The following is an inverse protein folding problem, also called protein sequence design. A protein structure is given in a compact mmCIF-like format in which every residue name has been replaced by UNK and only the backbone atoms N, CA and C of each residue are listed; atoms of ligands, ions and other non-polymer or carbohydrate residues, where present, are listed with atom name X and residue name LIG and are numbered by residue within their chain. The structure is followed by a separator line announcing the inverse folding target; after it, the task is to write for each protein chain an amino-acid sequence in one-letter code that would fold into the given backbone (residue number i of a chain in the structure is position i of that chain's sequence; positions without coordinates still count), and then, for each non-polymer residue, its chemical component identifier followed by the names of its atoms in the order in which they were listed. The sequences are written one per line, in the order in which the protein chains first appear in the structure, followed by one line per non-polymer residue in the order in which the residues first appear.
data_IF_549639630800
#
_entry.id   IF_549639630800
#
_cell.length_a   1.000
_cell.length_b   1.000
_cell.length_c   1.000
_cell.angle_alpha   90.00
_cell.angle_beta   90.00
_cell.angle_gamma   90.00
#
_symmetry.space_group_name_H-M   'P 1'
#
loop_
_entity.id
_entity.type
_entity.pdbx_description
1 polymer ?
#
# COMPACT_ATOMS: atom_id res chain seq x y z
N UNK A 1 14.30 -16.56 -1.14
CA UNK A 1 13.50 -15.80 -0.18
C UNK A 1 12.24 -16.19 -0.16
N UNK A 2 11.35 -15.99 -1.63
CA UNK A 2 9.65 -16.01 -1.85
C UNK A 2 10.01 -18.02 -1.72
N UNK A 3 11.02 -19.03 -2.38
CA UNK A 3 10.86 -20.22 -2.08
C UNK A 3 10.48 -21.12 -0.90
N UNK A 4 11.60 -19.83 0.41
CA UNK A 4 11.22 -20.50 1.71
C UNK A 4 10.09 -20.22 2.59
N UNK A 5 9.37 -19.88 1.98
CA UNK A 5 8.50 -18.80 2.91
C UNK A 5 6.91 -18.84 1.93
N UNK A 6 5.94 -19.35 3.04
CA UNK A 6 4.43 -19.47 2.36
C UNK A 6 3.67 -18.00 1.91
N UNK A 7 3.98 -17.35 2.88
CA UNK A 7 3.28 -15.61 2.16
C UNK A 7 4.33 -14.88 2.81
N UNK A 8 5.10 -13.79 1.78
CA UNK A 8 6.00 -12.90 2.19
C UNK A 8 5.38 -11.49 2.01
N UNK A 9 5.74 -10.24 2.37
CA UNK A 9 5.55 -8.90 2.65
C UNK A 9 6.52 -7.96 2.46
N UNK A 10 7.23 -7.63 1.50
CA UNK A 10 7.89 -5.98 1.74
C UNK A 10 7.21 -4.87 1.77
N UNK A 11 7.88 -3.94 2.74
CA UNK A 11 7.20 -2.61 3.00
C UNK A 11 8.30 -1.95 2.79
N UNK A 12 8.42 -1.30 1.24
CA UNK A 12 9.96 -0.47 1.15
C UNK A 12 9.32 0.99 1.84
N UNK A 13 9.90 1.51 2.61
CA UNK A 13 9.72 3.18 3.16
C UNK A 13 10.62 3.83 2.44
N UNK A 14 10.06 4.80 1.40
CA UNK A 14 10.23 5.23 0.52
C UNK A 14 11.35 6.61 1.04
N UNK A 15 12.18 7.29 1.01
CA UNK A 15 13.53 7.90 1.01
C UNK A 15 14.54 7.38 2.00
N UNK A 16 14.25 5.86 2.10
CA UNK A 16 15.21 5.38 2.57
C UNK A 16 15.52 3.58 1.80
N UNK A 17 16.85 3.40 2.78
CA UNK A 17 17.04 1.61 2.33
C UNK A 17 16.94 0.68 3.09
N UNK A 18 15.88 1.24 3.68
CA UNK A 18 15.45 -0.02 4.24
C UNK A 18 14.11 -0.05 3.98
N UNK A 19 14.20 -1.65 3.95
CA UNK A 19 12.97 -2.65 3.42
C UNK A 19 12.43 -3.89 4.95
N UNK A 20 10.99 -3.22 5.54
CA UNK A 20 10.71 -4.14 6.34
C UNK A 20 10.20 -5.26 5.61
N UNK A 21 10.65 -6.48 5.95
CA UNK A 21 10.20 -8.17 5.90
C UNK A 21 9.37 -8.94 6.47
N UNK A 22 7.79 -9.02 5.79
CA UNK A 22 7.06 -9.62 7.05
C UNK A 22 7.37 -11.43 6.32
N UNK A 23 7.44 -11.94 6.89
CA UNK A 23 7.25 -13.63 6.28
C UNK A 23 6.38 -14.39 7.50
N UNK A 24 5.14 -15.14 7.18
CA UNK A 24 3.99 -15.71 7.57
C UNK A 24 4.43 -16.86 7.19
N UNK A 25 4.98 -18.12 7.86
CA UNK A 25 5.00 -19.49 7.42
C UNK A 25 4.10 -19.95 8.68
N UNK A 26 3.74 -21.70 8.34
CA UNK A 26 3.11 -22.32 9.09
C UNK A 26 4.10 -23.40 9.76
N UNK A 27 3.91 -23.33 11.17
CA UNK A 27 4.82 -24.25 12.01
C UNK A 27 4.76 -25.43 11.80
N UNK A 28 5.84 -26.26 11.52
CA UNK A 28 5.79 -27.31 11.76
C UNK A 28 5.49 -27.93 13.49
N UNK A 29 4.55 -29.18 12.80
CA UNK A 29 4.29 -29.90 14.19
C UNK A 29 5.29 -30.26 14.50
N UNK A 30 6.47 -31.06 14.23
CA UNK A 30 7.54 -31.55 14.57
C UNK A 30 8.74 -30.50 15.41
N UNK A 31 8.89 -29.64 14.61
CA UNK A 31 10.63 -29.07 14.79
C UNK A 31 9.78 -27.25 15.91
N UNK A 32 8.59 -27.09 16.20
CA UNK A 32 8.13 -25.96 17.29
C UNK A 32 8.75 -24.87 16.54
N UNK A 33 8.40 -23.64 17.41
CA UNK A 33 8.54 -22.57 16.37
C UNK A 33 10.31 -22.36 16.68
N UNK A 34 10.88 -21.71 15.91
CA UNK A 34 11.81 -20.80 15.55
C UNK A 34 12.68 -20.85 17.10
N UNK A 35 13.64 -20.67 17.49
CA UNK A 35 14.45 -20.12 18.39
C UNK A 35 14.97 -18.54 17.80
N UNK A 36 14.00 -17.87 17.97
CA UNK A 36 14.35 -15.97 17.44
C UNK A 36 15.02 -15.85 19.15
N UNK A 37 16.63 -15.46 18.82
CA UNK A 37 16.91 -14.04 19.72
C UNK A 37 17.18 -12.72 19.51
N UNK A 38 16.13 -11.98 19.55
CA UNK A 38 16.28 -10.50 19.31
C UNK A 38 17.59 -9.93 19.43
N UNK A 39 18.07 -9.12 18.26
CA UNK A 39 19.36 -8.24 18.72
C UNK A 39 19.31 -7.45 19.56
N UNK A 40 18.02 -6.65 19.83
CA UNK A 40 17.91 -5.95 20.65
C UNK A 40 16.87 -5.77 22.04
N UNK A 41 17.19 -5.45 22.83
CA UNK A 41 16.22 -5.41 24.57
C UNK A 41 15.13 -4.61 24.19
N UNK A 42 14.18 -5.22 24.87
CA UNK A 42 13.04 -4.75 24.60
C UNK A 42 12.95 -3.18 25.21
N UNK A 43 13.88 -2.87 26.32
CA UNK A 43 14.43 -1.73 26.87
C UNK A 43 15.01 -0.84 25.37
N UNK A 44 15.95 -1.26 25.14
CA UNK A 44 16.26 -0.26 23.58
C UNK A 44 15.60 -0.39 22.54
N UNK A 45 14.48 -1.42 22.37
CA UNK A 45 13.23 -1.35 21.27
C UNK A 45 12.47 -0.14 21.71
N UNK A 46 12.24 0.37 22.76
CA UNK A 46 11.06 1.27 23.81
C UNK A 46 12.01 2.70 24.09
N UNK A 47 13.81 2.81 24.23
CA UNK A 47 14.08 3.91 24.11
C UNK A 47 14.20 4.50 23.09
N UNK A 48 14.75 3.92 22.35
CA UNK A 48 14.71 4.01 20.42
C UNK A 48 13.62 5.16 20.05
N UNK A 49 12.69 4.24 20.37
CA UNK A 49 11.94 4.57 19.60
C UNK A 49 11.09 5.92 20.33
N UNK A 50 11.33 6.26 21.97
CA UNK A 50 10.91 7.51 22.49
C UNK A 50 12.19 8.63 22.37
N UNK A 51 13.16 8.38 21.60
CA UNK A 51 14.76 9.04 21.53
C UNK A 51 14.73 9.42 20.06
N UNK A 52 14.01 8.93 19.47
CA UNK A 52 14.01 8.75 18.03
C UNK A 52 12.98 10.25 17.51
N UNK A 53 11.64 9.77 18.12
CA UNK A 53 10.70 10.54 18.39
C UNK A 53 10.58 11.58 19.02
N UNK A 54 10.70 11.39 20.68
CA UNK A 54 11.47 12.74 21.01
C UNK A 54 11.99 13.93 20.20
N UNK A 55 13.01 13.53 19.57
CA UNK A 55 14.12 14.18 18.92
C UNK A 55 13.20 15.44 17.92
N UNK A 56 12.73 14.36 17.24
CA UNK A 56 11.73 15.18 16.34
C UNK A 56 10.51 15.46 16.59
N UNK A 57 10.07 15.06 17.60
CA UNK A 57 8.92 15.97 18.48
C UNK A 57 9.68 17.39 19.00
N UNK A 58 11.21 17.38 19.79
CA UNK A 58 11.24 18.82 19.99
C UNK A 58 12.00 19.56 18.80
N UNK A 59 12.28 18.93 17.68
CA UNK A 59 12.41 19.86 16.18
C UNK A 59 11.34 20.83 15.48
N UNK A 60 9.94 19.54 15.80
CA UNK A 60 8.44 19.94 15.59
C UNK A 60 7.80 20.86 16.93
N UNK A 61 8.34 20.74 17.87
CA UNK A 61 7.79 21.87 19.28
C UNK A 61 8.47 23.41 18.90
N UNK A 62 10.00 22.96 18.32
CA UNK A 62 10.85 23.82 18.44
C UNK A 62 10.16 24.73 16.37
N UNK A 63 9.77 24.35 15.72
CA UNK A 63 8.89 24.63 14.49
C UNK A 63 7.52 25.41 14.75
N UNK A 64 6.98 24.69 15.50
CA UNK A 64 5.75 24.84 16.14
C UNK A 64 5.22 25.98 17.34
N UNK A 65 6.29 26.48 17.97
CA UNK A 65 6.94 27.92 18.26
C UNK A 65 6.47 29.03 16.88
N UNK A 66 6.88 29.10 15.82
CA UNK A 66 6.09 29.63 15.01
C UNK A 66 4.83 29.65 14.19
N UNK A 67 4.36 28.58 14.80
CA UNK A 67 2.84 27.87 13.79
C UNK A 67 1.81 27.75 15.06
N UNK A 68 1.56 28.87 15.96
CA UNK A 68 0.87 28.98 16.75
C UNK A 68 0.66 28.16 18.15
N UNK A 69 0.63 29.08 18.82
CA UNK A 69 0.24 28.69 20.41
C UNK A 69 -1.34 28.39 20.29
N UNK A 70 -2.04 27.09 20.24
CA UNK A 70 -2.74 26.97 20.45
C UNK A 70 -3.15 25.13 20.86
N UNK A 71 -3.05 24.14 21.76
CA UNK A 71 -3.99 23.44 21.51
C UNK A 71 -3.99 23.48 23.39
N UNK A 72 -5.27 23.74 24.15
CA UNK A 72 -5.15 23.49 25.56
C UNK A 72 -6.34 22.60 26.11
N UNK A 73 -6.34 21.34 25.08
CA UNK A 73 -7.08 20.64 26.05
C UNK A 73 -6.07 19.26 26.72
N UNK A 74 -6.13 19.64 27.78
CA UNK A 74 -5.76 18.99 29.23
C UNK A 74 -6.54 16.91 29.11
N UNK A 75 -6.92 16.73 27.86
CA UNK A 75 -7.48 15.07 27.33
C UNK A 75 -6.46 14.35 26.80
N UNK A 76 -5.26 14.90 26.24
CA UNK A 76 -4.58 14.14 25.16
C UNK A 76 -3.68 13.30 25.92
N UNK A 77 -3.09 12.14 25.69
CA UNK A 77 -2.65 10.98 26.35
C UNK A 77 -1.52 11.70 26.47
N UNK A 78 -0.08 11.22 27.52
CA UNK A 78 0.96 11.99 27.22
C UNK A 78 1.84 11.28 26.04
N UNK A 79 2.51 11.53 25.27
CA UNK A 79 3.25 11.05 23.99
C UNK A 79 4.31 9.71 24.97
N UNK A 80 4.89 9.85 25.54
CA UNK A 80 4.89 8.44 26.46
C UNK A 80 3.94 7.70 26.30
N UNK A 81 3.01 7.54 26.80
CA UNK A 81 2.32 6.54 26.81
C UNK A 81 1.39 6.21 25.21
N UNK A 82 1.46 6.67 24.32
CA UNK A 82 1.34 6.32 22.89
C UNK A 82 2.38 5.09 22.24
N UNK A 83 1.53 4.14 21.37
CA UNK A 83 2.35 3.31 20.52
C UNK A 83 2.82 4.03 19.61
N UNK A 84 3.96 3.68 18.95
CA UNK A 84 4.81 4.13 17.72
C UNK A 84 3.74 4.38 16.57
N UNK A 85 3.02 3.41 16.26
CA UNK A 85 2.10 3.59 14.91
C UNK A 85 1.30 4.97 15.27
N UNK A 86 0.62 5.24 16.55
CA UNK A 86 0.14 6.16 16.88
C UNK A 86 0.96 7.43 17.12
N UNK A 87 2.03 7.43 17.54
CA UNK A 87 2.79 8.51 17.31
C UNK A 87 3.36 8.95 15.47
N UNK A 88 3.60 8.12 15.38
CA UNK A 88 3.88 8.01 13.61
C UNK A 88 2.47 8.75 12.97
N UNK A 89 1.15 8.41 13.28
CA UNK A 89 0.11 8.95 12.77
C UNK A 89 0.07 10.76 13.41
N UNK A 90 0.35 10.91 14.36
CA UNK A 90 0.34 12.22 14.85
C UNK A 90 1.23 13.35 14.03
N UNK A 91 2.40 12.79 14.04
CA UNK A 91 3.40 13.48 13.21
C UNK A 91 3.60 13.82 11.50
N UNK A 92 2.77 12.62 11.13
CA UNK A 92 2.07 12.77 9.77
C UNK A 92 1.24 13.73 9.17
N UNK A 93 0.48 13.66 10.50
CA UNK A 93 -1.05 14.37 10.55
C UNK A 93 -0.24 16.00 10.39
N UNK A 94 0.77 16.22 10.90
CA UNK A 94 0.96 18.04 11.20
C UNK A 94 1.74 18.46 9.51
N UNK A 95 2.23 17.62 8.96
CA UNK A 95 2.11 18.23 7.31
C UNK A 95 2.77 17.06 6.45
N UNK A 96 1.66 16.31 5.93
CA UNK A 96 1.67 15.23 5.39
C UNK A 96 2.23 15.43 4.00
N UNK A 97 1.89 16.86 3.22
CA UNK A 97 2.44 17.22 1.88
C UNK A 97 3.91 17.70 1.99
N UNK A 98 4.16 17.97 3.23
CA UNK A 98 6.02 18.82 3.12
C UNK A 98 6.83 17.14 3.32
N UNK A 99 7.57 17.10 2.18
CA UNK A 99 8.70 16.25 1.42
C UNK A 99 9.68 16.16 2.53
N UNK A 100 10.16 16.90 3.41
CA UNK A 100 11.09 16.86 4.01
C UNK A 100 10.22 16.87 5.10
N UNK A 101 9.29 16.98 5.75
CA UNK A 101 8.97 16.12 7.03
C UNK A 101 8.43 14.98 7.16
N UNK A 102 8.02 14.67 5.73
CA UNK A 102 7.65 12.94 5.71
C UNK A 102 9.20 11.78 5.36
N UNK A 103 10.57 12.67 4.85
CA UNK A 103 11.51 12.08 4.80
C UNK A 103 11.83 11.76 6.37
N UNK A 104 11.78 12.86 7.18
CA UNK A 104 12.17 12.52 8.64
C UNK A 104 11.32 11.77 9.80
N UNK A 105 9.86 11.65 9.30
CA UNK A 105 9.01 10.51 9.74
C UNK A 105 9.75 9.25 9.63
N UNK A 106 9.98 9.04 8.03
CA UNK A 106 10.34 7.56 7.53
C UNK A 106 11.55 7.58 7.78
N UNK A 107 12.27 8.23 8.07
CA UNK A 107 13.65 7.71 8.66
C UNK A 107 13.57 7.39 10.09
N UNK A 108 12.85 8.08 11.18
CA UNK A 108 12.49 7.26 12.42
C UNK A 108 12.05 6.19 11.70
N UNK A 109 10.67 5.57 11.04
CA UNK A 109 10.45 4.36 11.20
C UNK A 109 10.91 3.39 11.03
N UNK A 110 12.46 3.68 9.74
CA UNK A 110 13.53 3.23 9.44
C UNK A 110 13.94 2.69 10.37
N UNK A 111 14.50 3.21 11.48
CA UNK A 111 15.53 3.18 12.73
C UNK A 111 14.25 1.92 13.62
N UNK A 112 13.11 2.72 13.72
CA UNK A 112 11.99 1.90 14.53
C UNK A 112 12.14 0.34 14.30
N UNK A 113 11.90 0.06 12.96
CA UNK A 113 11.94 -1.13 12.66
C UNK A 113 12.92 -2.42 12.02
N UNK A 114 14.30 -1.51 12.28
CA UNK A 114 15.61 -2.24 12.34
C UNK A 114 15.60 -2.45 14.02
N UNK A 115 15.08 -2.02 14.74
CA UNK A 115 15.23 -2.46 16.27
C UNK A 115 14.22 -3.35 16.85
N UNK A 116 12.88 -3.42 16.29
CA UNK A 116 11.51 -3.94 16.60
C UNK A 116 11.84 -5.44 15.76
N UNK A 117 12.61 -5.94 15.57
CA UNK A 117 12.77 -7.60 15.01
C UNK A 117 12.20 -8.51 15.98
N UNK A 118 10.84 -9.58 15.84
CA UNK A 118 10.30 -10.37 16.26
C UNK A 118 9.81 -11.38 15.58
N UNK A 119 9.31 -12.15 16.30
CA UNK A 119 8.54 -13.26 15.67
C UNK A 119 7.45 -13.43 17.09
N UNK A 120 6.04 -13.81 16.11
CA UNK A 120 4.92 -13.99 17.02
C UNK A 120 4.68 -15.79 16.52
N UNK A 121 3.52 -16.31 17.15
CA UNK A 121 3.25 -17.63 16.84
C UNK A 121 1.35 -17.25 17.23
N UNK A 122 0.82 -18.03 16.02
CA UNK A 122 -0.65 -17.67 16.62
C UNK A 122 -1.47 -18.56 15.29
N UNK A 123 -2.69 -18.34 15.42
CA UNK A 123 -3.87 -19.07 14.18
C UNK A 123 -3.47 -18.05 12.98
N UNK A 124 -3.76 -18.76 11.83
CA UNK A 124 -3.50 -18.43 10.79
C UNK A 124 -4.63 -16.83 10.23
N UNK A 125 -5.14 -16.87 10.84
CA UNK A 125 -6.84 -16.02 10.96
C UNK A 125 -6.17 -15.15 11.76
N UNK A 126 -5.69 -15.33 12.83
CA UNK A 126 -5.31 -14.13 14.18
C UNK A 126 -3.79 -13.65 13.64
N UNK A 127 -3.05 -14.30 12.82
CA UNK A 127 -1.41 -14.00 12.54
C UNK A 127 -1.93 -13.15 10.95
N UNK A 128 -2.92 -13.23 10.07
CA UNK A 128 -3.00 -12.50 8.79
C UNK A 128 -4.14 -11.74 8.74
N UNK A 129 -4.83 -11.36 10.00
CA UNK A 129 -5.48 -10.71 10.08
C UNK A 129 -4.68 -9.07 10.73
N UNK A 130 -6.22 -8.39 9.54
CA UNK A 130 -5.07 -7.04 9.93
C UNK A 130 -6.40 -5.78 10.88
N UNK A 131 -6.19 -5.28 11.16
CA UNK A 131 -7.47 -4.37 11.77
C UNK A 131 -7.33 -3.21 10.75
N UNK A 132 -7.82 -2.92 9.77
CA UNK A 132 -7.98 -1.11 9.15
C UNK A 132 -8.99 -0.57 9.65
N UNK A 133 -8.68 0.00 10.80
CA UNK A 133 -9.57 1.03 11.46
C UNK A 133 -10.12 2.10 10.79
N UNK A 134 -9.48 2.23 9.63
CA UNK A 134 -9.86 3.61 8.86
C UNK A 134 -10.00 3.78 7.11
N UNK A 135 -10.12 4.95 6.79
CA UNK A 135 -9.84 4.81 5.46
C UNK A 135 -8.84 5.85 4.84
N UNK A 136 -8.18 4.55 3.55
CA UNK A 136 -6.55 5.57 2.86
C UNK A 136 -7.19 4.93 1.71
N UNK A 137 -6.45 6.07 0.95
CA UNK A 137 -6.13 6.38 -0.31
C UNK A 137 -4.92 5.17 -0.79
N UNK A 138 -5.21 4.11 -1.45
CA UNK A 138 -4.62 2.81 -2.38
C UNK A 138 -4.90 2.72 -3.31
N UNK A 139 -3.23 2.57 -4.17
CA UNK A 139 -3.66 2.24 -5.51
C UNK A 139 -2.84 1.09 -5.63
N UNK A 140 -3.37 -0.01 -5.85
CA UNK A 140 -2.56 -1.36 -6.47
C UNK A 140 -2.63 -1.77 -8.02
N UNK A 141 -1.59 -2.54 -8.07
CA UNK A 141 -1.28 -3.12 -9.17
C UNK A 141 -0.95 -4.38 -9.24
N UNK A 142 -1.05 -5.19 -10.18
CA UNK A 142 -0.41 -7.00 -10.70
C UNK A 142 -0.09 -6.66 -11.87
N UNK A 143 1.12 -7.41 -11.79
CA UNK A 143 1.86 -8.25 -12.88
C UNK A 143 2.48 -9.60 -12.65
N UNK A 144 3.06 -10.17 -14.09
CA UNK A 144 3.77 -11.37 -14.39
C UNK A 144 5.05 -11.12 -13.59
N UNK A 145 5.67 -11.73 -12.40
CA UNK A 145 6.79 -11.83 -12.00
C UNK A 145 7.81 -12.90 -12.74
N UNK A 146 7.44 -13.76 -13.54
CA UNK A 146 7.73 -15.02 -14.03
C UNK A 146 7.41 -16.38 -12.97
N UNK A 147 8.48 -17.17 -12.73
CA UNK A 147 7.62 -18.33 -11.90
C UNK A 147 8.87 -18.31 -11.09
N UNK A 148 9.15 -19.43 -10.02
CA UNK A 148 9.70 -19.44 -9.04
C UNK A 148 10.94 -20.11 -9.36
N UNK A 149 11.32 -20.58 -10.84
CA UNK A 149 12.46 -21.44 -11.33
C UNK A 149 13.08 -20.81 -11.90
N UNK A 150 11.99 -19.75 -12.38
CA UNK A 150 12.88 -18.33 -13.58
C UNK A 150 12.39 -17.19 -13.38
N UNK A 151 12.65 -16.41 -12.20
CA UNK A 151 12.17 -14.88 -11.71
C UNK A 151 12.26 -13.87 -12.77
N UNK A 152 11.22 -13.34 -13.52
CA UNK A 152 11.65 -12.54 -14.21
C UNK A 152 12.55 -11.34 -13.62
N UNK A 153 12.23 -10.90 -12.86
CA UNK A 153 13.51 -9.95 -11.94
C UNK A 153 12.68 -8.28 -12.36
N UNK A 154 11.67 -8.46 -12.91
CA UNK A 154 10.17 -7.11 -13.34
C UNK A 154 10.03 -6.53 -12.10
N UNK A 155 9.55 -7.16 -10.99
CA UNK A 155 9.26 -6.69 -9.77
C UNK A 155 10.27 -5.74 -8.74
N UNK A 156 10.97 -6.29 -8.76
CA UNK A 156 12.51 -5.12 -8.53
C UNK A 156 12.51 -4.30 -9.06
N UNK A 157 12.75 -4.63 -10.36
CA UNK A 157 13.10 -2.91 -11.53
C UNK A 157 11.92 -2.11 -11.59
N UNK A 158 10.89 -2.45 -11.11
CA UNK A 158 9.81 -1.95 -11.08
C UNK A 158 9.74 -0.70 -9.65
N UNK A 159 9.85 -1.66 -8.60
CA UNK A 159 10.42 -0.84 -7.37
C UNK A 159 11.59 0.24 -7.28
N UNK A 160 12.77 -0.49 -8.27
CA UNK A 160 13.28 0.55 -8.67
C UNK A 160 13.45 1.72 -8.87
N UNK A 161 12.46 1.66 -10.25
CA UNK A 161 12.20 2.69 -11.36
C UNK A 161 11.00 3.69 -10.04
N UNK A 162 10.29 2.81 -9.15
CA UNK A 162 9.22 3.63 -8.65
C UNK A 162 9.90 4.39 -7.33
N UNK A 163 11.12 3.72 -7.13
CA UNK A 163 11.46 4.85 -6.39
C UNK A 163 12.41 6.19 -6.30
N UNK A 164 12.92 5.84 -8.08
CA UNK A 164 13.43 6.78 -8.85
C UNK A 164 12.02 7.93 -9.41
N UNK A 165 10.77 7.73 -9.45
CA UNK A 165 9.91 8.30 -10.00
C UNK A 165 9.43 9.24 -8.96
N UNK A 166 9.47 8.52 -7.25
CA UNK A 166 9.30 9.73 -6.49
C UNK A 166 10.14 10.30 -6.17
N UNK A 167 11.19 10.34 -6.21
CA UNK A 167 12.29 11.13 -5.60
C UNK A 167 12.45 12.52 -7.00
N UNK A 168 12.08 11.94 -8.01
CA UNK A 168 12.62 12.76 -9.63
C UNK A 168 11.12 14.15 -9.51
N UNK A 169 9.92 13.48 -8.67
CA UNK A 169 8.94 14.19 -9.36
C UNK A 169 8.53 15.07 -7.63
N UNK A 170 9.11 14.47 -6.76
CA UNK A 170 9.64 15.73 -5.64
C UNK A 170 8.26 14.74 -4.51
N UNK A 171 7.76 13.85 -4.85
CA UNK A 171 6.42 13.29 -4.69
C UNK A 171 6.66 12.76 -2.61
N UNK A 172 5.86 13.57 -1.72
CA UNK A 172 5.78 13.33 -0.01
C UNK A 172 6.00 11.98 -0.26
N UNK A 173 5.13 10.65 -0.60
CA UNK A 173 5.41 9.33 -0.27
C UNK A 173 5.35 9.27 1.73
N UNK A 174 4.23 9.18 2.21
CA UNK A 174 4.68 9.03 3.47
C UNK A 174 4.05 7.58 3.76
N UNK A 175 3.68 6.78 2.99
CA UNK A 175 3.08 5.21 3.29
C UNK A 175 4.47 4.61 2.83
N UNK A 176 4.64 3.73 3.42
CA UNK A 176 5.54 2.39 2.88
C UNK A 176 4.72 1.96 1.34
N UNK A 177 5.50 1.93 0.64
CA UNK A 177 5.38 0.65 -0.38
C UNK A 177 5.31 -0.68 -0.27
N UNK A 178 3.75 -0.82 -0.25
CA UNK A 178 3.72 -2.70 -0.25
C UNK A 178 3.87 -3.78 -1.58
N UNK A 179 4.63 -4.85 -1.51
CA UNK A 179 5.25 -5.76 -2.18
C UNK A 179 4.58 -7.19 -1.84
N UNK A 180 3.86 -7.26 -2.69
CA UNK A 180 3.59 -9.45 -1.82
C UNK A 180 3.28 -10.27 -3.71
N UNK A 181 3.25 -11.19 -2.93
CA UNK A 181 3.24 -12.19 -4.39
C UNK A 181 1.85 -13.19 -4.16
N UNK A 182 1.25 -13.35 -5.41
CA UNK A 182 0.61 -14.57 -5.49
C UNK A 182 0.62 -15.61 -6.34
N UNK A 183 0.48 -16.58 -6.66
CA UNK A 183 0.15 -17.68 -7.82
C UNK A 183 -0.74 -17.51 -8.44
N UNK A 184 -1.24 -18.08 -9.27
CA UNK A 184 -1.74 -17.72 -10.51
C UNK A 184 -2.91 -17.79 -9.88
N UNK A 185 -4.00 -17.16 -11.29
CA UNK A 185 -5.53 -17.44 -10.77
C UNK A 185 -6.22 -18.05 -12.09
N UNK A 186 -6.90 -19.29 -11.60
CA UNK A 186 -7.93 -19.65 -12.82
C UNK A 186 -9.03 -18.41 -13.49
N UNK A 187 -9.11 -17.32 -12.66
CA UNK A 187 -10.47 -16.76 -12.71
C UNK A 187 -10.11 -16.03 -14.13
N UNK A 188 -10.30 -16.10 -15.16
CA UNK A 188 -9.82 -15.12 -16.55
C UNK A 188 -9.75 -13.56 -15.89
N UNK A 189 -10.85 -12.78 -15.41
CA UNK A 189 -11.28 -11.29 -15.15
C UNK A 189 -10.12 -11.28 -13.62
N UNK A 190 -9.49 -11.84 -13.16
CA UNK A 190 -8.48 -11.85 -12.34
C UNK A 190 -7.05 -11.27 -13.13
N UNK A 191 -6.59 -9.90 -12.08
CA UNK A 191 -5.61 -9.52 -12.49
C UNK A 191 -4.20 -10.42 -12.65
N UNK A 192 -4.34 -11.58 -11.76
CA UNK A 192 -3.24 -12.47 -11.71
C UNK A 192 -3.91 -13.70 -12.44
N UNK A 193 -4.61 -13.52 -13.62
CA UNK A 193 -4.97 -14.61 -14.52
C UNK A 193 -3.66 -14.91 -15.55
N UNK A 194 -3.60 -16.26 -15.97
CA UNK A 194 -2.42 -16.96 -16.55
C UNK A 194 -2.68 -18.66 -16.87
N UNK A 195 -2.46 -18.83 -18.02
CA UNK A 195 -2.65 -20.29 -18.45
C UNK A 195 -1.79 -21.04 -18.24
N UNK A 196 -0.67 -20.47 -17.51
CA UNK A 196 0.71 -21.14 -16.85
C UNK A 196 0.27 -21.42 -15.57
N UNK A 197 0.67 -21.98 -15.02
CA UNK A 197 0.04 -22.80 -13.11
C UNK A 197 1.48 -22.19 -12.50
N UNK A 198 2.49 -22.38 -13.09
CA UNK A 198 3.25 -22.14 -12.12
C UNK A 198 3.85 -20.48 -12.51
N UNK A 199 2.81 -19.55 -12.93
CA UNK A 199 3.44 -17.89 -13.26
C UNK A 199 2.81 -17.76 -11.54
N UNK A 200 4.04 -16.83 -11.36
CA UNK A 200 3.80 -15.94 -10.47
C UNK A 200 3.46 -14.43 -10.47
N UNK A 201 2.84 -13.93 -9.74
CA UNK A 201 2.45 -12.11 -9.94
C UNK A 201 2.97 -11.58 -8.53
N UNK A 202 3.27 -10.58 -9.06
CA UNK A 202 4.11 -9.17 -8.36
C UNK A 202 2.71 -8.33 -7.79
N UNK A 203 2.04 -8.13 -6.63
CA UNK A 203 1.06 -7.09 -6.35
C UNK A 203 2.21 -6.31 -5.91
N UNK A 204 1.78 -5.25 -6.16
CA UNK A 204 2.67 -3.11 -5.46
C UNK A 204 1.03 -2.67 -5.27
N UNK A 205 1.12 -2.30 -3.87
CA UNK A 205 0.31 -1.18 -3.38
C UNK A 205 1.17 -0.24 -3.08
N UNK A 206 1.06 0.97 -3.38
CA UNK A 206 1.01 2.37 -3.51
C UNK A 206 0.05 2.84 -2.53
N UNK A 207 0.24 3.50 -1.36
CA UNK A 207 -0.30 3.77 -0.29
C UNK A 207 0.05 5.17 -0.18
N UNK A 208 -0.97 6.82 -0.32
CA UNK A 208 -0.12 7.54 -0.02
C UNK A 208 -0.85 8.15 1.77
N UNK A 209 -1.76 7.23 2.13
CA UNK A 209 -2.38 7.42 3.67
C UNK A 209 -2.19 5.82 4.05
N UNK A 210 -0.83 6.14 4.49
CA UNK A 210 -1.15 4.89 5.70
C UNK A 210 -1.31 5.44 6.99
N UNK A 211 -2.95 5.45 7.20
CA UNK A 211 -2.90 5.84 8.41
C UNK A 211 -4.06 4.84 8.48
N UNK A 212 -3.99 3.74 9.19
CA UNK A 212 -4.38 2.53 9.55
C UNK A 212 -6.11 3.04 10.64
N UNK A 213 -6.09 4.46 11.29
CA UNK A 213 -6.77 4.80 11.65
C UNK A 213 -8.00 5.62 10.81
N UNK A 214 -7.24 6.70 10.76
CA UNK A 214 -8.08 7.97 9.87
C UNK A 214 -7.19 8.77 9.02
N UNK A 215 -8.05 8.99 7.46
CA UNK A 215 -7.39 10.43 7.10
C UNK A 215 -7.40 11.42 7.74
N UNK A 216 -5.98 12.00 7.68
CA UNK A 216 -5.47 12.64 9.21
C UNK A 216 -6.33 14.04 10.06
N UNK A 217 -7.37 14.12 9.37
CA UNK A 217 -8.30 15.53 9.22
C UNK A 217 -9.06 15.43 9.52
N UNK A 218 -10.18 15.87 10.01
CA UNK A 218 -12.06 16.65 9.40
C UNK A 218 -11.70 17.75 8.60
N UNK A 219 -10.77 17.97 8.41
CA UNK A 219 -10.57 19.40 7.43
C UNK A 219 -10.85 19.46 5.98
N UNK A 220 -11.60 19.66 5.29
CA UNK A 220 -12.30 19.14 4.15
C UNK A 220 -11.32 19.67 2.95
N UNK A 221 -11.12 20.99 3.31
CA UNK A 221 -9.65 21.35 2.45
C UNK A 221 -8.63 20.72 2.32
N UNK A 222 -7.87 20.10 3.32
CA UNK A 222 -6.19 19.39 3.52
C UNK A 222 -6.96 17.54 3.07
N UNK A 223 -8.17 17.70 3.28
CA UNK A 223 -8.58 15.71 2.73
C UNK A 223 -8.94 16.08 1.07
N UNK A 224 -9.23 16.97 0.74
CA UNK A 224 -8.87 17.25 -0.74
C UNK A 224 -7.84 17.66 -1.50
N UNK A 225 -6.68 17.90 -0.75
CA UNK A 225 -4.92 18.45 -1.28
C UNK A 225 -4.61 17.17 -1.26
N UNK A 226 -4.56 16.27 -0.37
CA UNK A 226 -3.99 14.64 -0.32
C UNK A 226 -4.95 14.09 -1.13
N UNK A 227 -6.22 13.53 -1.76
CA UNK A 227 -6.81 13.28 -2.24
C UNK A 227 -6.44 13.76 -3.97
N UNK A 228 -6.20 14.99 -4.00
CA UNK A 228 -5.63 15.36 -5.46
C UNK A 228 -3.88 15.12 -5.26
N UNK A 229 -3.23 15.26 -4.53
CA UNK A 229 -1.60 14.73 -4.12
C UNK A 229 -1.49 13.32 -4.63
N UNK A 230 -2.56 12.07 -4.08
CA UNK A 230 -2.56 11.09 -4.33
C UNK A 230 -2.98 10.30 -6.08
N UNK A 231 -3.78 11.12 -6.22
CA UNK A 231 -4.53 10.83 -7.61
C UNK A 231 -3.19 11.67 -8.47
N UNK A 232 -2.48 12.60 -8.11
CA UNK A 232 -1.43 13.36 -9.12
C UNK A 232 -0.05 11.94 -9.30
N UNK A 233 -0.10 11.60 -7.83
CA UNK A 233 1.04 10.58 -7.67
C UNK A 233 0.37 8.43 -8.38
N UNK A 234 -0.81 8.67 -8.48
CA UNK A 234 -0.97 7.93 -9.13
C UNK A 234 -1.34 7.57 -10.60
N UNK A 235 -1.51 9.00 -11.09
CA UNK A 235 -1.35 9.13 -12.37
C UNK A 235 0.27 9.09 -13.17
N UNK A 236 1.05 9.63 -12.17
CA UNK A 236 2.33 9.95 -12.56
C UNK A 236 3.01 7.86 -12.75
N UNK A 237 2.22 7.23 -11.90
CA UNK A 237 3.15 5.66 -12.04
C UNK A 237 2.10 4.83 -13.22
N UNK A 238 1.03 5.42 -13.91
CA UNK A 238 0.20 4.64 -14.99
C UNK A 238 0.80 5.38 -15.94
N UNK A 239 1.35 6.29 -15.99
CA UNK A 239 1.84 7.17 -17.30
C UNK A 239 3.36 6.57 -17.29
N UNK A 240 3.68 6.63 -16.79
CA UNK A 240 5.34 5.88 -16.73
C UNK A 240 6.04 4.69 -16.54
N UNK A 241 5.03 3.69 -15.95
CA UNK A 241 5.22 2.54 -15.48
C UNK A 241 4.05 1.18 -15.93
N UNK A 242 2.94 1.75 -15.66
CA UNK A 242 1.99 0.72 -15.93
C UNK A 242 2.17 -0.36 -17.60
N UNK A 243 1.61 0.08 -18.29
CA UNK A 243 2.42 0.16 -19.51
C UNK A 243 3.22 -1.04 -19.27
N UNK A 244 4.49 -0.16 -19.48
CA UNK A 244 6.03 -0.99 -19.37
C UNK A 244 6.07 -2.51 -19.05
N UNK A 245 5.40 -2.73 -17.69
CA UNK A 245 5.47 -3.90 -16.88
C UNK A 245 3.99 -4.52 -17.34
N UNK A 246 3.41 -4.16 -17.97
CA UNK A 246 1.80 -5.08 -18.02
C UNK A 246 1.49 -5.21 -17.23
N UNK A 247 1.04 -4.03 -16.11
CA UNK A 247 0.47 -3.83 -14.97
C UNK A 247 -1.29 -3.45 -14.90
N UNK A 248 -1.68 -4.26 -14.45
CA UNK A 248 -3.07 -4.11 -13.84
C UNK A 248 -3.52 -4.04 -12.50
N UNK A 249 -4.33 -2.88 -12.65
CA UNK A 249 -4.89 -2.53 -11.49
C UNK A 249 -5.79 -3.66 -10.39
N UNK A 250 -5.58 -3.93 -9.29
CA UNK A 250 -6.65 -4.77 -8.31
C UNK A 250 -8.06 -4.01 -8.46
N UNK A 251 -8.76 -4.68 -8.66
CA UNK A 251 -10.80 -4.09 -8.97
C UNK A 251 -11.32 -3.38 -7.72
N UNK A 252 -10.88 -3.90 -6.64
CA UNK A 252 -10.96 -2.80 -5.21
C UNK A 252 -10.69 -1.48 -5.29
N UNK A 253 -9.61 -1.23 -6.28
CA UNK A 253 -8.88 0.30 -6.16
C UNK A 253 -8.62 0.73 -7.90
N UNK A 254 -9.78 0.63 -8.39
CA UNK A 254 -10.08 1.16 -9.74
C UNK A 254 -10.74 1.78 -9.61
N UNK A 255 -10.54 3.34 -10.15
CA UNK A 255 -11.34 4.59 -10.01
C UNK A 255 -11.90 4.80 -11.59
N UNK A 256 -12.67 5.51 -11.36
CA UNK A 256 -13.73 5.76 -12.45
C UNK A 256 -13.29 7.00 -13.03
N UNK A 257 -12.77 7.58 -14.01
CA UNK A 257 -12.18 8.70 -14.67
C UNK A 257 -13.42 9.97 -14.46
N UNK A 258 -13.73 11.10 -14.22
CA UNK A 258 -14.28 11.71 -14.35
C UNK A 258 -13.85 12.60 -15.63
N UNK A 259 -13.56 12.39 -16.10
CA UNK A 259 -12.54 12.92 -17.72
C UNK A 259 -13.37 11.97 -18.71
N UNK A 260 -14.20 11.96 -20.34
CA UNK A 260 -14.65 11.35 -20.96
C UNK A 260 -13.54 10.21 -21.54
N UNK A 261 -12.34 10.82 -22.02
CA UNK A 261 -11.13 10.46 -22.96
C UNK A 261 -10.59 9.41 -21.67
N UNK A 262 -9.99 9.72 -20.47
CA UNK A 262 -9.81 8.64 -19.57
C UNK A 262 -10.60 8.07 -19.56
N UNK A 263 -11.29 7.71 -19.30
CA UNK A 263 -12.76 6.79 -19.47
C UNK A 263 -12.76 5.50 -20.39
N UNK A 264 -12.37 6.33 -21.44
CA UNK A 264 -12.43 5.74 -22.97
C UNK A 264 -11.23 4.90 -22.95
N UNK A 265 -9.97 5.42 -22.32
CA UNK A 265 -8.45 4.89 -22.20
C UNK A 265 -8.66 3.94 -21.37
N UNK A 266 -9.17 4.09 -20.21
CA UNK A 266 -9.43 3.03 -18.89
C UNK A 266 -9.93 1.50 -19.83
N UNK A 267 -11.32 1.98 -20.62
CA UNK A 267 -11.85 0.76 -21.01
C UNK A 267 -11.01 0.28 -21.85
N UNK A 268 -10.59 0.71 -23.05
CA UNK A 268 -9.57 -0.02 -23.67
C UNK A 268 -8.63 -0.89 -23.48
N UNK A 269 -8.00 -0.79 -22.23
CA UNK A 269 -6.68 -0.93 -21.43
C UNK A 269 -7.45 -2.04 -20.89
N UNK A 270 -9.03 -2.10 -20.58
CA UNK A 270 -9.22 -2.96 -19.53
C UNK A 270 -10.17 -4.11 -20.60
N UNK A 271 -10.14 -4.33 -21.79
CA UNK A 271 -10.62 -4.91 -23.00
C UNK A 271 -9.74 -5.72 -23.42
N UNK A 272 -7.74 -4.63 -23.57
CA UNK A 272 -6.42 -5.21 -24.00
C UNK A 272 -6.44 -6.47 -22.80
N UNK A 273 -6.49 -6.60 -21.95
CA UNK A 273 -6.09 -7.24 -21.01
C UNK A 273 -7.36 -8.35 -20.51
N UNK A 274 -8.40 -8.13 -20.33
CA UNK A 274 -9.67 -9.17 -19.78
C UNK A 274 -10.50 -9.36 -20.56
N UNK A 275 -10.77 -10.45 -20.73
CA UNK A 275 -12.24 -11.08 -21.69
C UNK A 275 -13.66 -10.11 -21.53
N UNK A 276 -13.67 -8.95 -21.71
CA UNK A 276 -14.63 -8.08 -21.25
C UNK A 276 -15.95 -8.79 -22.02
N UNK A 277 -15.65 -8.80 -23.70
CA UNK A 277 -16.72 -9.30 -24.46
C UNK A 277 -17.72 -10.70 -23.48
N UNK A 278 -17.24 -11.43 -22.96
CA UNK A 278 -17.06 -12.70 -22.63
C UNK A 278 -18.02 -12.34 -21.37
N UNK A 279 -17.46 -11.84 -20.62
CA UNK A 279 -18.02 -11.28 -19.21
C UNK A 279 -19.39 -10.80 -19.79
N UNK A 280 -19.56 -9.40 -20.18
CA UNK A 280 -20.55 -8.94 -20.58
C UNK A 280 -21.66 -9.50 -20.75
N UNK A 281 -21.53 -10.54 -21.75
CA UNK A 281 -22.39 -11.67 -22.37
C UNK A 281 -22.83 -12.34 -21.27
N UNK A 282 -21.86 -13.13 -20.22
CA UNK A 282 -22.44 -13.54 -19.01
C UNK A 282 -23.30 -12.66 -17.93
N UNK A 283 -23.18 -11.57 -18.10
CA UNK A 283 -23.29 -10.66 -16.97
C UNK A 283 -25.03 -10.55 -17.37
N UNK A 284 -25.56 -10.01 -18.64
CA UNK A 284 -26.89 -10.13 -19.13
C UNK A 284 -27.72 -11.38 -19.32
N UNK A 285 -27.01 -12.55 -19.32
CA UNK A 285 -27.33 -13.36 -19.36
C UNK A 285 -28.05 -14.30 -17.72
N UNK A 286 -26.88 -13.60 -16.61
CA UNK A 286 -27.26 -13.83 -15.48
C UNK A 286 -27.84 -13.09 -14.51
N UNK A 287 -27.75 -11.51 -14.86
CA UNK A 287 -28.38 -10.77 -14.56
C UNK A 287 -29.53 -9.60 -15.13
N UNK A 288 -30.24 -10.09 -16.32
CA UNK A 288 -30.92 -9.51 -17.33
C UNK A 288 -31.89 -7.98 -16.80
N UNK A 289 -32.11 -8.31 -15.56
CA UNK A 289 -32.44 -6.70 -15.28
C UNK A 289 -31.56 -5.55 -14.40
N UNK A 290 -30.12 -6.36 -14.55
CA UNK A 290 -29.47 -5.43 -13.64
C UNK A 290 -29.21 -5.09 -12.17
N UNK A 291 -30.16 -6.06 -11.66
CA UNK A 291 -30.75 -5.56 -10.04
C UNK A 291 -29.12 -5.67 -9.23
N UNK A 292 -28.29 -6.37 -9.71
CA UNK A 292 -26.71 -6.97 -9.21
C UNK A 292 -25.58 -5.59 -9.67
N UNK A 293 -26.10 -4.63 -10.42
CA UNK A 293 -25.61 -3.83 -11.12
C UNK A 293 -24.58 -2.58 -10.64
N UNK A 294 -23.92 -2.00 -10.53
CA UNK A 294 -23.65 -0.65 -10.08
C UNK A 294 -23.28 -0.10 -11.36
N UNK A 295 -23.13 1.53 -10.86
CA UNK A 295 -22.31 2.80 -11.94
C UNK A 295 -21.04 2.15 -12.35
N UNK A 296 -20.38 2.19 -11.09
CA UNK A 296 -18.90 1.60 -11.55
C UNK A 296 -18.29 0.05 -12.88
N UNK A 297 -19.37 -0.24 -12.27
CA UNK A 297 -19.49 -1.75 -13.04
C UNK A 297 -20.11 -1.28 -14.89
N UNK A 298 -21.28 -0.73 -14.36
CA UNK A 298 -21.84 0.13 -16.21
C UNK A 298 -20.64 0.81 -16.76
N UNK A 299 -19.91 1.50 -15.78
CA UNK A 299 -18.89 2.73 -16.71
C UNK A 299 -17.44 1.46 -17.20
N UNK A 300 -16.88 0.35 -16.20
CA UNK A 300 -15.81 -0.16 -16.41
C UNK A 300 -16.65 -1.47 -17.47
N UNK A 301 -17.78 -1.31 -17.69
CA UNK A 301 -17.61 -2.66 -18.37
C UNK A 301 -19.08 -2.25 -19.42
N UNK A 302 -19.40 -1.20 -19.77
CA UNK A 302 -20.57 -1.04 -20.61
C UNK A 302 -20.89 -1.91 -21.39
N UNK A 303 -22.07 -2.32 -21.40
CA UNK A 303 -22.83 -3.33 -22.60
C UNK A 303 -23.78 -2.23 -23.92
N UNK A 304 -22.88 -2.90 -24.62
CA UNK A 304 -22.80 -2.61 -26.32
C UNK A 304 -24.93 -2.66 -26.62
N UNK A 305 -25.43 -1.27 -26.91
CA UNK A 305 -26.71 -1.34 -27.24
C UNK A 305 -27.10 -1.65 -28.35
N UNK A 306 -26.10 -2.76 -29.02
CA UNK A 306 -26.57 -3.27 -30.31
C UNK A 306 -27.18 -4.27 -30.03
N UNK A 307 -28.69 -3.79 -29.72
CA UNK A 307 -29.98 -4.91 -30.49
C UNK A 307 -29.39 -5.08 -32.48
#
# INVERSE_FOLDING_TARGET
MLSGNKHVKYLYIPYTVTVVVVTCNPVSKWRGPPKFKPKYSKDEETRASNLGINSNLRWLNARAEGITAKSSDSREPDINELSFTELRDKLLALDLLNKDHVIKVNQVEAEFWKKSEGYRVGWSDEILGFDYGGQQWVSEICFLAGTLSKPSIKDLEYIEELKRLIEKEDVAAPAPIEQRWTAHSQSLMSPASSSAEDDIFSWISLSFVDIIMYLPTMDACQRKEITEEFFHYRHLTQSQLWDRYSAYEHWAKIEVPKDKEELEALQARLKRRFPVDAYNKARRELDPNGILSNNMLEKLFPLSNTV
#
